data_IF_741895746646
#
_entry.id   IF_741895746646
#
_cell.length_a   1.000
_cell.length_b   1.000
_cell.length_c   1.000
_cell.angle_alpha   90.00
_cell.angle_beta   90.00
_cell.angle_gamma   90.00
#
_symmetry.space_group_name_H-M   'P 1'
#
loop_
_entity.id
_entity.type
_entity.pdbx_description
1 polymer ?
#
# COMPACT_ATOMS: atom_id res chain seq x y z
N UNK A 1 3.01 25.21 -7.12
CA UNK A 1 1.92 24.52 -7.35
C UNK A 1 2.76 23.04 -7.82
N UNK A 2 2.92 21.85 -7.89
CA UNK A 2 3.44 20.85 -8.56
C UNK A 2 2.32 20.21 -9.47
N UNK A 3 2.87 19.63 -10.57
CA UNK A 3 2.28 18.83 -11.52
C UNK A 3 2.12 17.29 -11.37
N UNK A 4 0.76 16.83 -11.35
CA UNK A 4 1.14 15.47 -11.31
C UNK A 4 0.88 14.90 -12.72
N UNK A 5 1.53 13.03 -13.08
CA UNK A 5 1.03 12.99 -14.46
C UNK A 5 1.30 11.72 -14.31
N UNK A 6 0.57 10.65 -15.07
CA UNK A 6 0.99 9.45 -15.38
C UNK A 6 1.69 8.89 -16.52
N UNK A 7 2.79 8.48 -16.01
CA UNK A 7 3.45 8.14 -17.25
C UNK A 7 3.88 6.83 -17.00
N UNK A 8 4.44 5.45 -18.54
CA UNK A 8 4.75 4.15 -18.44
C UNK A 8 5.82 4.49 -18.48
N UNK A 9 6.75 3.38 -17.89
CA UNK A 9 8.32 3.40 -17.24
C UNK A 9 8.40 2.46 -17.44
N UNK A 10 9.98 1.59 -18.38
CA UNK A 10 9.91 0.37 -18.38
C UNK A 10 11.05 0.05 -16.88
N UNK A 11 10.16 -1.06 -16.48
CA UNK A 11 11.09 -1.53 -15.20
C UNK A 11 12.66 -2.41 -15.28
N UNK A 12 13.31 -2.61 -14.06
CA UNK A 12 14.37 -3.13 -14.62
C UNK A 12 14.04 -4.63 -15.36
N UNK A 13 12.97 -5.15 -15.02
CA UNK A 13 11.98 -6.70 -15.24
C UNK A 13 11.84 -6.86 -16.42
N UNK A 14 12.05 -5.68 -17.34
CA UNK A 14 11.40 -5.82 -18.49
C UNK A 14 10.04 -5.53 -18.71
N UNK A 15 9.24 -5.16 -18.52
CA UNK A 15 7.74 -5.12 -18.09
C UNK A 15 7.47 -3.50 -18.12
N UNK A 16 6.46 -3.00 -17.74
CA UNK A 16 6.09 -1.16 -18.17
C UNK A 16 4.95 -1.43 -17.48
N UNK A 17 5.35 -0.38 -16.53
CA UNK A 17 4.38 0.00 -15.19
C UNK A 17 4.20 1.51 -15.05
N UNK A 18 2.95 1.55 -14.34
CA UNK A 18 2.16 2.98 -14.28
C UNK A 18 2.91 3.87 -13.48
N UNK A 19 3.06 5.19 -13.65
CA UNK A 19 3.77 6.03 -12.25
C UNK A 19 3.46 6.74 -11.97
N UNK A 20 4.03 7.48 -11.65
CA UNK A 20 3.15 9.04 -10.92
C UNK A 20 4.20 9.38 -11.00
N UNK A 21 3.99 10.84 -12.06
CA UNK A 21 5.78 11.55 -12.39
C UNK A 21 5.00 13.32 -11.75
N UNK A 22 5.81 13.39 -10.83
CA UNK A 22 5.91 14.71 -10.18
C UNK A 22 6.99 15.87 -10.85
N UNK A 23 6.45 16.82 -11.32
CA UNK A 23 6.96 17.93 -11.92
C UNK A 23 8.20 16.98 -13.08
N UNK A 24 7.58 16.46 -13.84
CA UNK A 24 8.08 15.44 -14.98
C UNK A 24 9.38 14.45 -14.33
N UNK A 25 9.42 14.08 -13.13
CA UNK A 25 10.28 12.80 -12.26
C UNK A 25 9.45 11.99 -12.33
N UNK A 26 9.79 10.33 -12.16
CA UNK A 26 9.44 9.70 -11.26
C UNK A 26 9.88 9.54 -9.81
N UNK A 27 9.06 8.80 -9.07
CA UNK A 27 9.40 8.68 -7.69
C UNK A 27 10.42 7.93 -7.48
N UNK A 28 10.93 6.78 -7.96
CA UNK A 28 12.03 6.49 -8.37
C UNK A 28 13.49 7.19 -8.54
N UNK A 29 13.15 7.99 -9.60
CA UNK A 29 13.93 9.08 -9.56
C UNK A 29 14.62 9.82 -8.55
N UNK A 30 13.24 10.49 -7.67
CA UNK A 30 13.70 11.05 -6.50
C UNK A 30 13.81 10.25 -5.49
N UNK A 31 13.88 9.63 -5.18
CA UNK A 31 14.78 8.51 -4.50
C UNK A 31 16.21 7.71 -4.70
N UNK A 32 16.42 7.99 -6.10
CA UNK A 32 17.37 7.90 -6.29
C UNK A 32 18.61 9.30 -6.14
N UNK A 33 17.44 10.38 -6.36
CA UNK A 33 18.77 11.68 -5.78
C UNK A 33 18.72 11.37 -4.29
N UNK A 34 17.75 11.62 -3.15
CA UNK A 34 17.87 11.38 -2.16
C UNK A 34 18.49 10.59 -1.67
N UNK A 35 18.77 9.23 -1.67
CA UNK A 35 19.57 8.43 -1.40
C UNK A 35 21.17 8.68 -1.42
N UNK A 36 21.58 9.75 -2.74
CA UNK A 36 22.72 9.70 -3.38
C UNK A 36 23.13 11.02 -1.82
N UNK A 37 22.47 11.68 -1.53
CA UNK A 37 22.42 12.75 -0.55
C UNK A 37 22.26 12.46 1.42
N UNK A 38 21.73 11.39 1.29
CA UNK A 38 21.38 10.79 2.60
C UNK A 38 22.76 10.13 3.33
N UNK A 39 22.85 10.17 4.74
CA UNK A 39 23.43 9.12 5.44
C UNK A 39 22.92 7.58 5.66
N UNK A 40 21.71 7.53 5.50
CA UNK A 40 20.86 6.42 5.78
C UNK A 40 21.65 5.12 4.97
N UNK A 41 22.05 4.31 5.42
CA UNK A 41 22.78 3.45 5.08
C UNK A 41 21.51 2.39 4.58
N UNK A 42 20.90 2.56 5.39
CA UNK A 42 19.39 1.26 5.26
C UNK A 42 18.81 1.33 3.80
N UNK A 43 18.71 3.07 3.94
CA UNK A 43 17.70 3.94 3.06
C UNK A 43 18.30 3.97 1.48
N UNK A 44 19.93 4.18 1.72
CA UNK A 44 20.40 3.79 0.43
C UNK A 44 20.90 2.10 0.02
N UNK A 45 20.71 1.04 0.62
CA UNK A 45 20.73 -0.39 0.57
C UNK A 45 19.18 -0.83 -0.67
N UNK A 46 18.03 -0.08 -0.28
CA UNK A 46 17.33 -0.12 -1.24
C UNK A 46 17.31 0.16 -2.72
N UNK A 47 18.65 0.71 -3.14
CA UNK A 47 18.65 0.82 -4.72
C UNK A 47 19.02 -0.49 -5.29
N UNK A 48 18.36 -0.46 -6.80
CA UNK A 48 17.95 0.25 -7.14
C UNK A 48 16.48 0.82 -7.15
N UNK A 49 16.22 2.15 -6.94
CA UNK A 49 14.38 2.14 -6.70
C UNK A 49 13.55 1.95 -8.44
N UNK A 50 14.18 1.80 -9.24
CA UNK A 50 13.51 1.29 -10.56
C UNK A 50 12.99 -0.41 -10.36
N UNK A 51 13.19 -0.78 -9.14
CA UNK A 51 12.66 -2.27 -8.80
C UNK A 51 11.14 -2.36 -8.21
N UNK A 52 10.85 -1.02 -7.59
CA UNK A 52 9.61 -0.47 -7.04
C UNK A 52 8.52 -0.52 -8.02
N UNK A 53 7.35 -0.99 -7.73
CA UNK A 53 6.26 -0.35 -8.29
C UNK A 53 5.28 0.18 -7.56
N UNK A 54 4.90 0.82 -8.40
CA UNK A 54 3.43 1.30 -7.71
C UNK A 54 2.70 0.86 -6.86
N UNK A 55 2.48 0.88 -5.61
CA UNK A 55 1.44 0.40 -4.90
C UNK A 55 -0.12 0.25 -4.93
N UNK A 56 0.01 1.59 -5.90
CA UNK A 56 -1.83 1.53 -6.35
C UNK A 56 -2.36 0.86 -7.42
N UNK A 57 -1.35 -0.08 -7.67
CA UNK A 57 -1.46 -1.24 -9.11
C UNK A 57 -2.64 -2.12 -8.51
N UNK A 58 -3.50 -2.28 -8.93
CA UNK A 58 -4.79 -3.52 -8.75
C UNK A 58 -3.81 -4.84 -9.12
N UNK A 59 -2.67 -4.62 -9.51
CA UNK A 59 -1.99 -6.32 -9.13
C UNK A 59 -1.49 -6.47 -7.83
N UNK A 60 -1.58 -5.83 -7.11
CA UNK A 60 -1.07 -6.26 -6.10
C UNK A 60 -1.72 -7.78 -5.50
N UNK A 61 -1.04 -8.77 -4.71
CA UNK A 61 -0.84 -10.27 -4.79
C UNK A 61 -2.30 -10.62 -3.86
N UNK A 62 -3.07 -9.50 -3.86
CA UNK A 62 -4.05 -10.00 -2.51
C UNK A 62 -4.89 -8.89 -2.78
N UNK A 63 -6.52 -8.55 -3.33
CA UNK A 63 -7.79 -8.04 -3.41
C UNK A 63 -8.05 -7.31 -1.83
N UNK A 64 -7.64 -8.35 -0.94
CA UNK A 64 -7.41 -7.22 0.11
C UNK A 64 -6.76 -6.07 0.36
N UNK A 65 -5.69 -6.19 -0.09
CA UNK A 65 -4.78 -5.47 -0.26
C UNK A 65 -5.21 -3.99 -1.16
N UNK A 66 -5.54 -4.33 -2.23
CA UNK A 66 -5.45 -3.65 -3.32
C UNK A 66 -7.21 -2.31 -2.44
N UNK A 67 -7.86 -3.26 -2.09
CA UNK A 67 -8.89 -2.31 -1.34
C UNK A 67 -8.83 -1.36 -0.22
N UNK A 68 -7.61 -2.25 0.22
CA UNK A 68 -6.78 -1.43 1.55
C UNK A 68 -6.38 -0.50 0.92
N UNK A 69 -5.40 -0.36 -0.18
CA UNK A 69 -4.68 1.40 -0.51
C UNK A 69 -5.77 1.79 -1.00
N UNK A 70 -6.78 1.47 -1.91
CA UNK A 70 -7.46 2.54 -2.57
C UNK A 70 -8.56 3.21 -1.41
N UNK A 71 -8.68 2.09 -0.11
CA UNK A 71 -8.95 3.22 1.05
C UNK A 71 -8.26 4.21 1.25
N UNK A 72 -7.08 4.33 1.61
CA UNK A 72 -6.62 5.13 2.23
C UNK A 72 -6.26 6.24 1.27
N UNK A 73 -6.27 6.23 -0.18
CA UNK A 73 -6.50 6.78 -1.51
C UNK A 73 -7.40 7.78 -1.34
N UNK A 74 -9.04 7.44 -0.60
CA UNK A 74 -9.72 8.23 -0.17
C UNK A 74 -9.60 9.22 0.81
N UNK A 75 -8.65 8.66 1.83
CA UNK A 75 -8.65 9.37 2.79
C UNK A 75 -8.31 10.83 3.18
N UNK A 76 -8.88 12.06 3.77
CA UNK A 76 -8.39 13.08 3.89
C UNK A 76 -6.75 13.95 4.44
N UNK A 77 -6.27 12.48 5.39
CA UNK A 77 -5.33 13.09 6.23
C UNK A 77 -4.68 11.71 6.24
N UNK A 78 -3.78 11.09 5.97
CA UNK A 78 -3.46 9.45 5.78
C UNK A 78 -1.73 9.44 5.56
N UNK A 79 -0.98 8.57 6.18
CA UNK A 79 -0.06 8.15 5.33
C UNK A 79 -0.65 6.64 4.92
N UNK A 80 -0.12 6.86 3.44
CA UNK A 80 0.01 5.63 2.59
C UNK A 80 1.03 5.68 1.63
N UNK A 81 1.06 3.84 1.26
CA UNK A 81 1.99 3.43 0.69
C UNK A 81 1.68 4.17 -0.70
N UNK A 82 3.20 4.57 -1.49
CA UNK A 82 3.51 5.16 -2.98
C UNK A 82 3.94 3.38 -3.64
N UNK A 83 5.18 3.02 -3.38
CA UNK A 83 5.83 1.99 -3.91
C UNK A 83 5.81 1.06 -3.17
N UNK A 84 6.35 0.04 -3.82
CA UNK A 84 6.73 -1.68 -3.08
C UNK A 84 7.26 -2.49 -3.83
N UNK A 85 7.78 -3.40 -3.26
CA UNK A 85 8.77 -4.44 -3.69
C UNK A 85 7.94 -5.24 -4.60
N UNK A 86 8.53 -5.20 -5.71
CA UNK A 86 8.04 -6.21 -6.91
C UNK A 86 8.09 -7.31 -7.03
N UNK A 87 8.86 -8.17 -5.98
CA UNK A 87 8.91 -9.31 -5.37
C UNK A 87 7.46 -9.80 -5.03
N UNK A 88 7.31 -9.32 -3.96
CA UNK A 88 6.71 -9.78 -2.80
C UNK A 88 5.33 -8.94 -3.38
N UNK A 89 4.95 -7.60 -4.02
CA UNK A 89 3.99 -7.10 -3.96
C UNK A 89 2.94 -7.19 -3.20
N UNK A 90 2.76 -6.85 -1.91
CA UNK A 90 2.42 -6.88 -0.56
C UNK A 90 3.59 -5.50 0.28
N UNK A 91 3.35 -5.44 1.70
CA UNK A 91 3.61 -4.97 2.64
C UNK A 91 4.73 -5.56 3.40
N UNK A 92 5.31 -6.90 3.22
CA UNK A 92 5.79 -7.74 3.83
C UNK A 92 7.51 -7.41 3.67
N UNK A 93 7.79 -6.13 2.78
CA UNK A 93 9.55 -6.03 2.37
C UNK A 93 9.43 -4.11 1.98
N UNK A 94 9.83 -3.76 0.93
CA UNK A 94 10.07 -2.66 1.21
C UNK A 94 8.65 -1.68 0.77
N UNK A 95 8.08 -0.65 1.71
CA UNK A 95 7.45 -0.19 1.87
C UNK A 95 7.86 1.47 1.63
N UNK A 96 7.83 2.03 0.53
CA UNK A 96 7.13 3.63 0.44
C UNK A 96 5.90 4.66 1.03
N UNK A 97 6.29 5.04 1.60
CA UNK A 97 4.98 5.98 2.05
C UNK A 97 5.21 7.30 1.65
N UNK A 98 3.89 7.89 1.93
CA UNK A 98 3.45 9.45 1.86
C UNK A 98 3.05 9.68 2.72
N UNK A 99 2.86 10.75 3.19
CA UNK A 99 1.48 11.17 4.28
C UNK A 99 1.39 12.72 3.53
N UNK A 100 0.11 12.33 3.21
CA UNK A 100 -0.85 13.22 2.62
C UNK A 100 -1.78 13.72 3.49
N UNK A 101 -2.12 15.23 3.31
CA UNK A 101 -3.02 16.01 3.91
C UNK A 101 -4.35 16.74 2.41
N UNK A 102 -5.53 16.52 2.87
CA UNK A 102 -6.54 17.07 1.92
C UNK A 102 -7.03 18.44 2.74
N UNK A 103 -7.35 19.36 1.84
CA UNK A 103 -8.23 20.40 1.72
C UNK A 103 -9.44 20.36 0.26
N UNK A 104 -10.30 21.37 0.91
CA UNK A 104 -11.05 21.70 -0.11
C UNK A 104 -10.62 21.68 -1.81
N UNK A 105 -9.20 22.16 -1.59
CA UNK A 105 -9.08 23.23 -2.94
C UNK A 105 -7.32 22.67 -3.17
N UNK A 106 -6.76 21.73 -2.12
CA UNK A 106 -5.37 21.30 -2.74
C UNK A 106 -5.11 20.24 -1.84
N UNK A 107 -4.47 19.17 -2.38
CA UNK A 107 -3.68 18.27 -2.05
C UNK A 107 -2.07 18.04 -1.88
N UNK A 108 -1.87 17.62 -0.09
CA UNK A 108 -0.45 17.85 -0.23
C UNK A 108 0.44 16.61 -0.17
N UNK A 109 1.73 16.63 -0.35
CA UNK A 109 2.22 15.50 -0.05
C UNK A 109 3.46 16.01 0.42
N UNK A 110 3.81 16.17 1.97
CA UNK A 110 4.07 16.68 2.81
C UNK A 110 5.93 16.07 3.08
N UNK A 111 5.89 14.98 3.46
CA UNK A 111 6.99 13.94 3.59
C UNK A 111 6.43 12.87 2.73
N UNK A 112 8.09 12.01 2.60
CA UNK A 112 7.96 11.02 1.84
C UNK A 112 9.24 10.03 2.77
N UNK A 113 8.68 8.69 3.17
CA UNK A 113 9.54 8.07 3.74
C UNK A 113 9.25 6.01 3.66
N UNK A 114 9.96 5.84 4.71
CA UNK A 114 9.51 4.59 4.04
C UNK A 114 9.43 3.54 5.65
N UNK A 115 8.76 2.48 5.31
CA UNK A 115 8.03 1.52 6.74
C UNK A 115 9.67 1.17 7.43
N UNK A 116 9.60 1.30 8.68
CA UNK A 116 10.24 0.14 9.38
C UNK A 116 9.15 -1.10 10.15
N UNK A 117 10.33 -2.09 9.24
CA UNK A 117 9.53 -3.24 10.13
C UNK A 117 10.34 -3.63 11.07
N UNK A 118 9.84 -3.01 12.45
CA UNK A 118 10.07 -3.87 13.67
C UNK A 118 9.89 -4.86 13.46
N UNK A 119 10.55 -5.65 12.92
CA UNK A 119 10.43 -7.06 13.42
C UNK A 119 8.82 -7.31 14.03
N UNK A 120 8.12 -7.36 12.78
CA UNK A 120 6.63 -7.83 13.43
C UNK A 120 6.84 -9.26 13.83
N UNK A 121 6.86 -9.21 14.72
CA UNK A 121 7.14 -10.99 15.20
C UNK A 121 6.51 -12.09 14.33
N UNK A 122 7.02 -12.44 13.37
CA UNK A 122 6.60 -12.67 12.11
C UNK A 122 5.96 -14.46 12.79
N UNK A 123 6.67 -14.61 13.99
CA UNK A 123 6.29 -15.94 15.02
C UNK A 123 4.83 -15.91 15.91
N UNK A 124 4.64 -14.23 16.29
CA UNK A 124 3.58 -13.82 17.09
C UNK A 124 2.86 -13.96 15.90
N UNK A 125 2.62 -13.30 14.92
CA UNK A 125 1.76 -13.60 13.97
C UNK A 125 0.99 -14.80 13.68
N UNK A 126 2.10 -15.68 13.31
CA UNK A 126 1.87 -17.57 13.15
C UNK A 126 1.34 -17.49 14.41
N UNK A 127 1.46 -17.66 15.73
CA UNK A 127 1.30 -17.82 16.93
C UNK A 127 -0.15 -17.55 17.19
N UNK A 128 -0.44 -16.30 16.90
CA UNK A 128 -1.95 -15.49 17.15
C UNK A 128 -2.44 -15.78 16.17
N UNK A 129 -2.05 -17.00 15.46
CA UNK A 129 -3.27 -17.38 13.97
C UNK A 129 -3.32 -15.89 13.37
N UNK A 130 -3.94 -16.37 12.63
CA UNK A 130 -4.53 -15.54 11.45
C UNK A 130 -5.58 -14.30 12.08
N UNK A 131 -5.97 -14.53 13.09
CA UNK A 131 -6.90 -13.84 14.47
C UNK A 131 -6.61 -13.31 15.64
N UNK A 132 -5.52 -12.16 15.44
CA UNK A 132 -5.45 -11.27 16.79
C UNK A 132 -6.86 -11.40 16.84
N UNK A 133 -7.74 -11.47 18.10
CA UNK A 133 -8.84 -11.29 18.36
C UNK A 133 -9.22 -9.49 18.88
N UNK A 134 -8.09 -8.99 19.08
CA UNK A 134 -8.00 -7.47 19.30
C UNK A 134 -8.06 -6.28 17.78
N UNK A 135 -8.02 -7.72 16.47
CA UNK A 135 -8.23 -6.65 15.94
C UNK A 135 -10.06 -6.49 14.67
N UNK A 136 -10.78 -7.28 15.87
CA UNK A 136 -12.04 -7.76 15.57
C UNK A 136 -12.64 -6.64 16.66
N UNK A 137 -13.57 -5.46 15.64
CA UNK A 137 -14.98 -4.80 15.93
C UNK A 137 -15.85 -5.07 16.77
N UNK A 138 -16.62 -4.58 17.42
CA UNK A 138 -18.35 -5.47 17.82
C UNK A 138 -18.83 -5.48 16.48
N UNK A 139 -18.54 -4.08 15.65
CA UNK A 139 -19.25 -4.90 14.07
C UNK A 139 -19.11 -6.38 13.10
N UNK A 140 -17.41 -6.21 13.39
CA UNK A 140 -17.22 -7.77 13.05
C UNK A 140 -17.70 -8.88 13.70
N UNK A 141 -17.29 -8.74 15.10
CA UNK A 141 -18.01 -10.01 16.04
C UNK A 141 -19.70 -10.47 15.58
N UNK A 142 -20.28 -9.29 15.58
CA UNK A 142 -21.77 -9.34 14.95
C UNK A 142 -22.02 -9.56 13.76
N UNK A 143 -21.16 -9.84 12.90
CA UNK A 143 -20.76 -10.53 11.54
C UNK A 143 -20.69 -11.58 11.26
N UNK A 144 -19.76 -11.78 11.83
CA UNK A 144 -18.69 -13.36 12.15
C UNK A 144 -18.56 -14.04 13.21
N UNK A 145 -19.20 -13.60 14.26
CA UNK A 145 -19.12 -14.30 15.61
C UNK A 145 -19.44 -15.43 15.77
N UNK A 146 -20.47 -16.20 15.07
CA UNK A 146 -20.92 -17.46 14.57
C UNK A 146 -19.63 -18.64 14.02
N UNK A 147 -18.83 -17.61 13.65
CA UNK A 147 -17.70 -18.45 12.75
C UNK A 147 -16.25 -18.34 13.43
N UNK A 148 -16.59 -17.33 14.28
CA UNK A 148 -15.50 -17.02 15.15
C UNK A 148 -15.41 -17.42 16.17
N UNK A 149 -15.43 -18.98 16.88
CA UNK A 149 -15.72 -19.70 17.77
C UNK A 149 -14.09 -19.42 18.24
N UNK A 150 -13.81 -18.86 19.62
CA UNK A 150 -12.41 -18.62 20.00
C UNK A 150 -11.49 -19.43 20.76
N UNK A 151 -12.41 -20.65 21.11
CA UNK A 151 -12.24 -21.37 21.98
C UNK A 151 -11.34 -22.59 21.10
N UNK A 152 -11.94 -22.39 19.30
CA UNK A 152 -11.95 -23.04 18.04
C UNK A 152 -10.48 -22.23 17.17
N UNK A 153 -9.98 -21.82 17.26
CA UNK A 153 -9.15 -21.18 16.35
C UNK A 153 -8.23 -21.41 15.44
N UNK A 154 -7.55 -22.65 16.02
CA UNK A 154 -7.45 -23.83 15.70
C UNK A 154 -7.72 -25.10 14.65
N UNK A 155 -9.22 -24.61 14.99
CA UNK A 155 -10.18 -25.99 14.64
C UNK A 155 -9.74 -25.98 13.15
N UNK A 156 -10.02 -27.53 12.47
CA UNK A 156 -10.34 -27.45 10.78
C UNK A 156 -11.51 -26.38 10.50
N UNK A 157 -12.35 -26.36 11.24
CA UNK A 157 -13.39 -25.63 10.79
C UNK A 157 -13.00 -24.39 10.39
N UNK A 158 -12.33 -23.93 11.84
CA UNK A 158 -11.77 -22.44 11.37
C UNK A 158 -10.93 -21.96 10.28
N UNK A 159 -9.64 -22.99 10.58
CA UNK A 159 -9.03 -23.12 8.91
C UNK A 159 -9.56 -22.67 6.87
N UNK A 160 -10.80 -23.44 7.75
CA UNK A 160 -11.60 -23.23 6.33
C UNK A 160 -12.11 -22.18 6.21
N UNK A 161 -12.73 -21.86 6.80
CA UNK A 161 -13.40 -20.28 7.26
C UNK A 161 -12.24 -19.11 6.63
N UNK A 162 -11.36 -19.41 7.23
CA UNK A 162 -10.40 -18.22 6.83
C UNK A 162 -10.11 -18.40 4.86
N UNK A 163 -9.76 -19.79 4.64
CA UNK A 163 -9.12 -20.21 4.05
C UNK A 163 -10.15 -19.50 2.79
N UNK A 164 -11.88 -19.99 2.63
CA UNK A 164 -12.43 -18.84 2.45
C UNK A 164 -13.09 -17.76 2.24
N UNK A 165 -12.87 -16.57 3.02
CA UNK A 165 -12.75 -15.47 3.71
C UNK A 165 -11.18 -15.08 3.29
N UNK A 166 -10.15 -15.25 2.86
CA UNK A 166 -8.88 -14.59 3.19
C UNK A 166 -8.80 -12.92 2.36
N UNK A 167 -9.45 -13.03 1.37
CA UNK A 167 -9.50 -10.72 1.29
C UNK A 167 -10.31 -10.49 2.19
N UNK A 168 -10.88 -10.66 2.61
CA UNK A 168 -12.07 -10.28 3.56
C UNK A 168 -11.01 -10.05 4.71
N UNK A 169 -10.63 -11.23 5.40
CA UNK A 169 -9.84 -11.20 6.75
C UNK A 169 -8.98 -10.43 6.47
N UNK A 170 -7.67 -10.48 4.99
CA UNK A 170 -7.06 -9.68 4.71
C UNK A 170 -6.76 -7.83 4.93
N UNK A 171 -8.26 -7.62 4.45
CA UNK A 171 -8.70 -6.60 4.54
C UNK A 171 -9.06 -5.68 5.41
N UNK A 172 -9.75 -6.69 6.41
CA UNK A 172 -9.84 -5.89 8.12
C UNK A 172 -8.24 -5.85 8.96
N UNK A 173 -7.66 -7.10 8.52
CA UNK A 173 -6.53 -6.78 9.28
C UNK A 173 -5.56 -5.52 8.95
N UNK A 174 -5.55 -5.01 7.66
CA UNK A 174 -5.06 -3.65 6.89
C UNK A 174 -5.71 -3.12 7.68
N UNK A 175 -7.24 -2.75 7.65
CA UNK A 175 -7.62 -1.09 8.60
C UNK A 175 -7.11 -1.75 10.11
N UNK A 176 -6.98 -2.82 10.76
CA UNK A 176 -7.43 -2.62 12.00
C UNK A 176 -5.80 -3.03 12.79
N UNK A 177 -4.73 -2.96 11.86
CA UNK A 177 -3.35 -3.17 12.15
C UNK A 177 -2.42 -2.24 11.27
N UNK A 178 -2.34 -2.41 9.84
CA UNK A 178 -1.77 -1.91 9.11
C UNK A 178 -1.72 -0.15 9.17
N UNK A 179 -2.75 0.09 8.65
CA UNK A 179 -3.22 1.56 8.85
C UNK A 179 -2.89 1.91 10.09
N UNK A 180 -3.69 1.66 11.29
CA UNK A 180 -2.78 2.35 12.54
C UNK A 180 -0.85 2.32 12.57
N UNK A 181 -0.76 1.13 12.21
CA UNK A 181 1.09 1.23 12.03
C UNK A 181 1.70 2.33 11.13
N UNK A 182 0.93 2.31 10.19
CA UNK A 182 1.41 3.12 9.39
C UNK A 182 1.26 5.06 9.89
N UNK A 183 0.48 5.31 10.45
CA UNK A 183 -0.08 6.75 10.66
C UNK A 183 0.79 6.79 12.47
N UNK A 184 1.61 5.99 13.05
CA UNK A 184 2.39 6.22 13.83
C UNK A 184 3.80 6.58 13.84
N UNK A 185 3.91 7.75 13.91
CA UNK A 185 5.25 8.80 13.71
C UNK A 185 6.77 7.53 13.87
N UNK A 186 6.26 7.11 15.00
CA UNK A 186 7.97 6.07 15.55
C UNK A 186 8.29 4.95 14.47
N UNK A 187 6.88 5.02 13.36
CA UNK A 187 7.36 3.04 12.47
C UNK A 187 7.67 3.80 11.32
N UNK A 188 7.87 5.07 11.05
CA UNK A 188 8.20 5.63 9.19
C UNK A 188 9.50 6.08 9.99
N UNK A 189 10.49 5.97 8.86
CA UNK A 189 11.85 6.69 8.81
C UNK A 189 11.70 7.72 7.58
N UNK A 190 11.16 9.00 7.74
CA UNK A 190 11.18 9.89 6.87
C UNK A 190 12.39 10.69 6.45
N UNK A 191 12.46 10.20 5.16
CA UNK A 191 13.71 10.72 4.35
C UNK A 191 13.53 12.06 3.82
N UNK A 192 12.54 12.51 3.30
CA UNK A 192 12.45 13.98 2.80
C UNK A 192 10.97 14.40 3.11
N UNK A 193 11.28 15.61 3.64
CA UNK A 193 10.24 16.84 3.52
C UNK A 193 9.81 17.28 1.54
N UNK A 194 8.79 16.81 1.38
CA UNK A 194 8.69 16.67 -0.45
C UNK A 194 7.98 18.16 -0.63
N UNK A 195 7.03 18.78 0.65
CA UNK A 195 6.19 19.64 0.49
C UNK A 195 5.50 20.16 -0.84
N UNK A 196 5.15 18.70 -1.81
CA UNK A 196 4.48 18.77 -3.02
C UNK A 196 3.31 19.36 -2.59
N UNK A 197 2.57 20.09 -3.61
CA UNK A 197 1.10 20.87 -3.48
C UNK A 197 0.59 20.80 -4.67
N UNK A 198 -0.56 19.96 -4.79
CA UNK A 198 -1.25 19.11 -6.21
C UNK A 198 -2.67 20.46 -5.71
N UNK A 199 -3.22 21.16 -7.16
CA UNK A 199 -4.15 21.23 -7.33
C UNK A 199 -5.45 20.12 -7.31
N UNK A 200 -6.69 20.05 -6.22
CA UNK A 200 -6.94 19.28 -5.91
C UNK A 200 -7.99 18.21 -7.34
N UNK A 201 -8.56 19.35 -7.90
CA UNK A 201 -9.25 18.76 -9.06
C UNK A 201 -8.52 17.91 -10.63
N UNK A 202 -7.00 18.87 -10.51
CA UNK A 202 -5.96 17.74 -11.29
C UNK A 202 -5.65 16.51 -10.40
N UNK A 203 -5.62 16.80 -9.06
CA UNK A 203 -5.14 15.10 -7.99
C UNK A 203 -6.24 14.53 -8.36
N UNK A 204 -7.48 14.79 -8.69
CA UNK A 204 -8.31 13.58 -8.55
C UNK A 204 -8.58 13.07 -9.39
N UNK A 205 -8.66 14.15 -10.78
CA UNK A 205 -8.73 13.45 -12.23
C UNK A 205 -7.15 12.44 -12.21
N UNK A 206 -6.59 13.08 -12.13
CA UNK A 206 -5.23 11.84 -12.12
C UNK A 206 -5.34 10.66 -11.68
N UNK A 207 -5.87 10.29 -10.12
CA UNK A 207 -6.22 9.37 -9.36
C UNK A 207 -6.80 8.56 -10.23
N UNK A 208 -8.11 8.99 -10.34
CA UNK A 208 -9.58 8.48 -11.04
C UNK A 208 -9.03 8.20 -12.87
N UNK A 209 -8.03 8.77 -13.55
CA UNK A 209 -7.03 7.96 -14.63
C UNK A 209 -6.65 7.02 -14.05
N UNK A 210 -5.99 7.23 -13.21
CA UNK A 210 -4.92 5.51 -12.57
C UNK A 210 -6.04 4.69 -12.38
N UNK A 211 -7.30 4.77 -11.38
CA UNK A 211 -8.02 3.82 -11.07
C UNK A 211 -8.11 3.09 -12.41
N UNK A 212 -8.98 3.57 -13.57
CA UNK A 212 -9.56 3.60 -14.90
C UNK A 212 -8.75 2.37 -15.42
N UNK A 213 -7.26 3.15 -15.74
CA UNK A 213 -6.05 2.49 -16.51
C UNK A 213 -6.18 1.03 -15.67
N UNK A 214 -5.90 0.88 -14.48
CA UNK A 214 -5.79 -0.48 -13.80
C UNK A 214 -7.19 -1.42 -13.73
N UNK A 215 -8.38 -0.82 -14.03
CA UNK A 215 -9.50 -2.00 -13.98
C UNK A 215 -9.74 -2.61 -15.52
N UNK A 216 -9.02 -1.14 -16.75
CA UNK A 216 -9.23 -2.05 -17.84
C UNK A 216 -8.49 -2.95 -18.31
N UNK A 217 -6.55 -2.89 -17.68
CA UNK A 217 -5.62 -3.70 -17.47
C UNK A 217 -6.28 -5.29 -16.57
N UNK A 218 -7.10 -4.93 -15.91
CA UNK A 218 -7.75 -6.19 -15.04
C UNK A 218 -8.69 -6.98 -16.00
N UNK A 219 -9.76 -6.20 -16.74
CA UNK A 219 -10.47 -7.13 -17.27
C UNK A 219 -9.88 -7.87 -18.63
N UNK A 220 -8.54 -6.57 -19.24
CA UNK A 220 -7.62 -7.50 -20.38
C UNK A 220 -7.23 -8.94 -19.75
N UNK A 221 -6.68 -8.79 -18.66
CA UNK A 221 -5.86 -10.10 -18.27
C UNK A 221 -7.06 -11.35 -17.69
N UNK A 222 -8.41 -10.62 -17.40
CA UNK A 222 -9.21 -11.62 -17.13
C UNK A 222 -9.92 -12.34 -18.63
N UNK A 223 -9.86 -11.39 -19.37
CA UNK A 223 -10.31 -12.32 -20.46
C UNK A 223 -9.55 -13.36 -21.22
N UNK A 224 -8.01 -12.78 -21.62
CA UNK A 224 -7.09 -13.85 -21.74
C UNK A 224 -7.21 -15.28 -21.04
N UNK A 225 -6.66 -15.28 -19.58
CA UNK A 225 -7.16 -16.43 -18.92
C UNK A 225 -8.23 -17.27 -19.37
N UNK A 226 -9.22 -16.83 -20.21
CA UNK A 226 -10.26 -17.39 -20.24
C UNK A 226 -10.22 -18.22 -22.16
N UNK A 227 -9.75 -17.58 -22.63
CA UNK A 227 -9.27 -18.01 -23.88
C UNK A 227 -8.48 -19.34 -24.20
#
# INVERSE_FOLDING_TARGET
MNQITIEDLQTPYGYKEKFWMIDGKSLPEYLSMWASESQDNYFKSMEPFEGLVPAWDKELDWNGDVRFVWKLIGMDSVVMPLLLCAEDLDFSCIVIVVEVEKTKEFVYWNRIGYVLHEHENFEEEKKSGILNIKAYTEEDWERYGDNIALEKVDSPIWKEWISNNWEEELYRRRMNYTLPYFQKEGNICWIKNADWKFDKTEYDHMVGLFWNIQTKKQLENFTEKML
#
